data_IF_025342372074
#
_entry.id   IF_025342372074
#
_cell.length_a   1.000
_cell.length_b   1.000
_cell.length_c   1.000
_cell.angle_alpha   90.00
_cell.angle_beta   90.00
_cell.angle_gamma   90.00
#
_symmetry.space_group_name_H-M   'P 1'
#
loop_
_entity.id
_entity.type
_entity.pdbx_description
1 polymer ?
#
# COMPACT_ATOMS: atom_id res chain seq x y z
N UNK A 1 -15.24 29.80 -19.85
CA UNK A 1 -13.90 28.98 -20.17
C UNK A 1 -12.81 28.54 -19.50
N UNK A 2 -13.87 28.18 -18.60
CA UNK A 2 -13.25 27.25 -17.18
C UNK A 2 -14.07 26.30 -16.78
N UNK A 3 -14.94 26.24 -17.41
CA UNK A 3 -15.68 24.73 -16.80
C UNK A 3 -15.43 23.61 -17.53
N UNK A 4 -15.13 23.16 -18.07
CA UNK A 4 -14.65 22.26 -18.89
C UNK A 4 -13.37 21.01 -19.14
N UNK A 5 -12.39 21.78 -17.64
CA UNK A 5 -11.31 20.99 -17.18
C UNK A 5 -11.70 20.35 -16.08
N UNK A 6 -12.78 20.04 -15.60
CA UNK A 6 -13.17 19.61 -14.45
C UNK A 6 -13.51 17.80 -14.10
N UNK A 7 -13.62 17.33 -15.73
CA UNK A 7 -14.17 16.03 -15.96
C UNK A 7 -13.71 14.87 -16.93
N UNK A 8 -12.44 14.94 -17.03
CA UNK A 8 -11.43 14.35 -17.31
C UNK A 8 -10.96 13.80 -16.75
N UNK A 9 -11.02 12.62 -15.86
CA UNK A 9 -9.81 11.75 -15.42
C UNK A 9 -9.77 11.40 -17.11
N UNK A 10 -8.23 11.56 -17.17
CA UNK A 10 -8.01 11.25 -18.92
C UNK A 10 -7.76 9.03 -18.29
N UNK A 11 -8.09 8.64 -19.50
CA UNK A 11 -8.06 6.96 -19.25
C UNK A 11 -6.65 7.01 -19.04
N UNK A 12 -5.63 7.54 -19.47
CA UNK A 12 -4.23 7.69 -19.08
C UNK A 12 -3.93 7.76 -17.98
N UNK A 13 -4.42 8.57 -17.33
CA UNK A 13 -4.60 9.10 -15.50
C UNK A 13 -4.85 7.88 -14.50
N UNK A 14 -5.55 7.28 -15.67
CA UNK A 14 -6.26 6.03 -14.47
C UNK A 14 -5.30 4.88 -14.13
N UNK A 15 -4.53 4.23 -15.63
CA UNK A 15 -3.91 3.72 -15.90
C UNK A 15 -2.46 3.89 -15.44
N UNK A 16 -2.02 5.17 -14.80
CA UNK A 16 -0.34 5.16 -14.36
C UNK A 16 -0.88 4.79 -12.71
N UNK A 17 -2.59 5.65 -11.99
CA UNK A 17 -3.12 5.20 -10.87
C UNK A 17 -3.33 3.65 -10.47
N UNK A 18 -3.22 3.18 -11.59
CA UNK A 18 -3.46 1.66 -11.09
C UNK A 18 -2.61 1.40 -10.05
N UNK A 19 -1.43 0.85 -10.10
CA UNK A 19 -0.69 0.50 -9.28
C UNK A 19 -0.74 0.86 -7.66
N UNK A 20 -1.34 2.26 -7.28
CA UNK A 20 -1.35 2.49 -5.61
C UNK A 20 -3.01 2.03 -5.84
N UNK A 21 -3.40 2.29 -6.70
CA UNK A 21 -4.93 1.95 -6.68
C UNK A 21 -5.35 0.22 -5.64
N UNK A 22 -4.54 -0.62 -6.95
CA UNK A 22 -4.11 -1.88 -6.11
C UNK A 22 -3.79 -2.27 -4.70
N UNK A 23 -2.87 -1.70 -4.60
CA UNK A 23 -2.86 -1.50 -3.17
C UNK A 23 -4.09 -1.17 -2.11
N UNK A 24 -4.28 0.15 -2.60
CA UNK A 24 -5.85 0.17 -1.99
C UNK A 24 -6.77 -0.86 -1.63
N UNK A 25 -7.12 -1.62 -3.31
CA UNK A 25 -8.09 -2.25 -3.05
C UNK A 25 -7.72 -3.80 -2.64
N UNK A 26 -6.29 -3.68 -2.53
CA UNK A 26 -5.87 -5.03 -1.47
C UNK A 26 -6.11 -5.03 -0.35
N UNK A 27 -6.03 -3.50 0.51
CA UNK A 27 -6.50 -3.48 1.64
C UNK A 27 -7.91 -3.85 1.96
N UNK A 28 -8.98 -3.67 1.38
CA UNK A 28 -9.92 -3.66 1.52
C UNK A 28 -10.05 -5.21 1.06
N UNK A 29 -9.74 -5.95 0.77
CA UNK A 29 -9.90 -7.38 -0.15
C UNK A 29 -9.56 -8.20 0.77
N UNK A 30 -8.22 -7.67 2.19
CA UNK A 30 -7.67 -8.50 3.30
C UNK A 30 -8.24 -8.05 3.85
N UNK A 31 -8.80 -7.20 4.35
CA UNK A 31 -10.08 -6.73 5.92
C UNK A 31 -11.29 -7.67 5.02
N UNK A 32 -12.14 -7.85 4.28
CA UNK A 32 -12.77 -8.21 3.80
C UNK A 32 -12.91 -9.97 4.07
N UNK A 33 -11.35 -10.46 3.82
CA UNK A 33 -11.11 -11.87 3.82
C UNK A 33 -11.01 -12.26 4.94
N UNK A 34 -9.75 -11.36 5.97
CA UNK A 34 -9.88 -11.32 7.48
C UNK A 34 -11.15 -11.85 8.66
N UNK A 35 -12.54 -10.56 7.91
CA UNK A 35 -13.92 -10.90 8.19
C UNK A 35 -14.12 -11.95 8.22
N UNK A 36 -14.46 -12.45 7.20
CA UNK A 36 -15.33 -14.12 6.32
C UNK A 36 -14.88 -14.82 6.85
N UNK A 37 -13.55 -15.31 6.60
CA UNK A 37 -12.80 -16.36 7.05
C UNK A 37 -11.64 -16.15 7.68
N UNK A 38 -11.43 -16.56 9.09
CA UNK A 38 -10.41 -16.35 9.76
C UNK A 38 -9.07 -17.07 9.48
N UNK A 39 -8.39 -16.55 8.70
CA UNK A 39 -7.46 -18.23 8.16
C UNK A 39 -6.41 -17.11 7.80
N UNK A 40 -5.40 -17.42 8.55
CA UNK A 40 -4.06 -16.92 8.35
C UNK A 40 -3.34 -16.99 7.44
N UNK A 41 -3.23 -18.23 6.32
CA UNK A 41 -2.58 -18.39 5.36
C UNK A 41 -3.15 -17.50 4.26
N UNK A 42 -4.66 -16.97 4.27
CA UNK A 42 -5.59 -16.62 3.13
C UNK A 42 -4.93 -15.58 3.32
N UNK A 43 -4.71 -14.52 4.35
CA UNK A 43 -4.31 -12.99 4.51
C UNK A 43 -2.98 -12.91 3.80
N UNK A 44 -2.14 -13.85 4.14
CA UNK A 44 -0.72 -13.98 3.94
C UNK A 44 -0.17 -14.01 2.39
N UNK A 45 -1.12 -15.18 1.29
CA UNK A 45 -0.83 -15.02 0.41
C UNK A 45 -1.85 -14.17 -0.20
N UNK A 46 -2.86 -12.97 -0.21
CA UNK A 46 -3.66 -12.21 -0.72
C UNK A 46 -2.82 -11.11 -0.54
N UNK A 47 -2.14 -10.91 0.73
CA UNK A 47 -1.08 -9.76 0.48
C UNK A 47 -0.03 -9.81 -0.29
N UNK A 48 0.84 -11.37 -0.60
CA UNK A 48 1.56 -11.30 -1.08
C UNK A 48 0.97 -10.76 -2.80
N UNK A 49 0.10 -11.35 -3.13
CA UNK A 49 -0.66 -11.16 -3.96
C UNK A 49 -0.71 -9.99 -4.71
N UNK A 50 -1.33 -9.06 -3.81
CA UNK A 50 -1.77 -7.73 -3.87
C UNK A 50 -0.09 -6.98 -4.60
N UNK A 51 1.05 -6.98 -3.73
CA UNK A 51 2.26 -6.48 -3.51
C UNK A 51 2.89 -6.74 -4.78
N UNK A 52 2.87 -8.25 -5.46
CA UNK A 52 3.23 -8.66 -6.53
C UNK A 52 2.70 -7.94 -7.77
N UNK A 53 1.10 -7.82 -7.78
CA UNK A 53 0.33 -7.73 -8.98
C UNK A 53 0.82 -5.56 -8.62
N UNK A 54 1.12 -5.16 -7.89
CA UNK A 54 1.81 -3.50 -7.86
C UNK A 54 2.72 -3.57 -8.13
N UNK A 55 3.75 -4.28 -8.20
CA UNK A 55 5.23 -4.62 -8.66
C UNK A 55 4.76 -4.95 -10.08
N UNK A 56 3.98 -5.66 -11.08
CA UNK A 56 3.80 -5.54 -12.23
C UNK A 56 3.19 -4.98 -13.16
N UNK A 57 1.96 -4.05 -12.21
CA UNK A 57 1.61 -3.43 -12.83
C UNK A 57 2.44 -1.72 -13.24
N UNK A 58 3.55 -1.13 -12.06
CA UNK A 58 4.52 -0.31 -11.77
C UNK A 58 5.15 -0.78 -12.91
N UNK A 59 5.72 -2.16 -13.41
CA UNK A 59 6.58 -2.51 -14.62
C UNK A 59 5.52 -2.18 -15.74
N UNK A 60 4.78 -2.17 -15.91
CA UNK A 60 3.80 -2.44 -17.21
C UNK A 60 4.02 -0.95 -17.66
N UNK A 61 3.32 0.08 -16.52
CA UNK A 61 2.96 1.49 -17.48
C UNK A 61 3.80 2.12 -16.34
N UNK A 62 5.36 1.84 -16.69
CA UNK A 62 6.51 2.70 -16.29
C UNK A 62 6.75 4.26 -17.36
N UNK A 63 6.29 5.13 -16.58
CA UNK A 63 6.31 6.59 -17.13
C UNK A 63 7.53 7.26 -18.10
N UNK A 64 7.09 6.91 -19.26
CA UNK A 64 8.75 7.74 -19.97
C UNK A 64 8.81 9.45 -19.38
N UNK A 65 7.97 10.25 -19.33
CA UNK A 65 7.94 11.55 -18.92
C UNK A 65 6.71 11.46 -17.69
N UNK A 66 7.02 12.93 -17.24
CA UNK A 66 6.43 13.28 -16.35
C UNK A 66 5.14 13.59 -16.06
N UNK A 67 4.15 13.23 -15.28
CA UNK A 67 2.97 12.68 -15.44
C UNK A 67 2.20 12.95 -14.22
N UNK A 68 1.47 14.10 -14.32
CA UNK A 68 0.53 14.63 -13.29
C UNK A 68 -0.82 14.01 -13.26
N UNK A 69 -1.09 12.88 -12.17
CA UNK A 69 -2.25 12.35 -11.76
C UNK A 69 -2.80 13.66 -11.52
N UNK A 70 -2.95 14.50 -10.75
CA UNK A 70 -3.73 15.58 -9.76
C UNK A 70 -2.93 16.31 -9.19
N UNK A 71 -3.42 17.34 -9.17
CA UNK A 71 -2.80 18.52 -8.56
C UNK A 71 -2.13 18.04 -7.15
N UNK A 72 -2.23 16.85 -6.69
CA UNK A 72 -1.85 16.63 -5.71
C UNK A 72 -0.69 15.55 -5.51
N UNK A 73 -0.21 14.55 -6.97
CA UNK A 73 0.12 13.66 -6.87
C UNK A 73 0.42 13.76 -8.43
N UNK A 74 2.58 13.35 -8.48
CA UNK A 74 3.06 13.68 -9.70
C UNK A 74 3.53 12.08 -9.67
N UNK A 75 3.46 11.21 -11.04
CA UNK A 75 4.44 10.15 -11.28
C UNK A 75 5.50 10.57 -12.49
N UNK A 76 6.73 9.91 -12.03
CA UNK A 76 8.11 10.28 -13.11
C UNK A 76 8.48 8.95 -12.58
N UNK A 77 9.76 8.86 -13.65
CA UNK A 77 10.89 7.51 -13.61
C UNK A 77 11.17 7.43 -12.00
N UNK A 78 11.60 8.42 -11.53
CA UNK A 78 12.49 8.08 -9.76
C UNK A 78 10.87 8.03 -9.16
N UNK A 79 10.15 8.23 -9.52
CA UNK A 79 8.81 7.68 -8.04
C UNK A 79 8.54 6.68 -8.46
N UNK A 80 8.49 6.17 -9.52
CA UNK A 80 7.94 4.83 -9.95
C UNK A 80 8.75 3.58 -9.44
N UNK A 81 10.30 3.97 -9.38
CA UNK A 81 10.92 3.28 -9.19
C UNK A 81 11.79 3.56 -7.52
N UNK A 82 11.27 4.50 -6.87
CA UNK A 82 10.75 4.34 -5.93
C UNK A 82 9.71 3.47 -4.91
N UNK A 83 8.75 3.23 -5.23
CA UNK A 83 7.35 2.57 -5.35
C UNK A 83 7.88 0.80 -5.55
N UNK A 84 8.26 0.51 -6.77
CA UNK A 84 9.15 -0.62 -6.99
C UNK A 84 9.58 -1.27 -5.91
N UNK A 85 10.84 -0.40 -5.51
CA UNK A 85 11.55 -0.62 -4.08
C UNK A 85 10.87 -0.94 -2.92
N UNK A 86 10.03 -0.24 -3.11
CA UNK A 86 8.85 0.02 -1.45
C UNK A 86 8.28 -1.37 -1.60
N UNK A 87 7.56 -1.43 -2.70
CA UNK A 87 7.04 -2.99 -3.13
C UNK A 87 7.62 -4.33 -2.60
N UNK A 88 9.26 -4.30 -3.19
CA UNK A 88 10.07 -5.42 -3.38
C UNK A 88 10.35 -5.48 -1.78
N UNK A 89 11.00 -4.47 -1.16
CA UNK A 89 11.26 -4.36 0.32
C UNK A 89 9.76 -4.79 1.50
N UNK A 90 8.77 -4.63 0.60
CA UNK A 90 7.63 -5.01 1.68
C UNK A 90 7.41 -6.56 1.74
N UNK A 91 7.52 -7.02 0.20
CA UNK A 91 7.79 -8.70 0.00
C UNK A 91 8.22 -9.25 0.74
N UNK A 92 9.67 -8.91 0.89
CA UNK A 92 10.52 -9.41 2.02
C UNK A 92 10.44 -9.14 3.60
N UNK A 93 10.01 -8.09 3.78
CA UNK A 93 9.41 -7.51 5.44
C UNK A 93 8.35 -8.72 5.38
N UNK A 94 7.01 -8.93 4.68
CA UNK A 94 6.23 -9.76 4.62
C UNK A 94 6.87 -11.64 4.70
N UNK A 95 7.56 -11.80 4.09
CA UNK A 95 7.74 -13.20 3.78
C UNK A 95 8.66 -13.70 5.22
N UNK A 96 9.67 -12.79 6.05
CA UNK A 96 10.02 -12.60 6.97
C UNK A 96 9.22 -12.77 8.12
N UNK A 97 8.09 -11.88 8.00
CA UNK A 97 7.29 -11.78 9.13
C UNK A 97 6.22 -12.72 9.48
N UNK A 98 6.31 -13.58 8.29
CA UNK A 98 5.41 -14.70 8.49
C UNK A 98 5.66 -15.86 9.18
N UNK A 99 7.62 -16.00 9.25
CA UNK A 99 7.72 -17.12 10.08
C UNK A 99 7.38 -16.65 11.89
N UNK A 100 7.87 -15.51 11.77
CA UNK A 100 7.82 -14.73 13.46
C UNK A 100 6.04 -14.52 13.81
N UNK A 101 5.17 -14.45 13.34
CA UNK A 101 4.23 -14.78 13.14
C UNK A 101 3.33 -15.93 13.95
N UNK A 102 3.55 -16.89 13.19
CA UNK A 102 3.60 -18.61 13.32
C UNK A 102 3.96 -18.94 14.53
N UNK A 103 5.24 -18.39 15.15
CA UNK A 103 5.28 -19.03 16.46
C UNK A 103 4.79 -18.08 17.58
N UNK A 104 4.48 -16.86 17.32
CA UNK A 104 4.33 -16.03 18.72
C UNK A 104 3.04 -15.02 18.70
N UNK A 105 2.17 -15.50 17.64
CA UNK A 105 0.58 -14.53 17.17
C UNK A 105 -0.48 -15.36 17.22
N UNK A 106 -1.59 -15.34 17.89
CA UNK A 106 -2.54 -16.76 17.48
C UNK A 106 -3.76 -15.90 16.36
N UNK A 107 -3.74 -14.68 15.88
CA UNK A 107 -4.26 -13.86 15.10
C UNK A 107 -3.29 -13.09 14.35
N UNK A 108 -3.15 -13.80 12.87
CA UNK A 108 -1.88 -12.96 11.75
C UNK A 108 -3.09 -12.02 11.44
N UNK A 109 -4.25 -11.79 11.06
CA UNK A 109 -4.97 -11.00 9.86
C UNK A 109 -4.79 -9.97 10.02
N UNK A 110 -4.51 -9.16 11.10
CA UNK A 110 -4.88 -7.23 11.78
C UNK A 110 -3.14 -7.14 10.88
N UNK A 111 -2.42 -7.93 11.46
CA UNK A 111 -0.65 -7.52 10.90
C UNK A 111 -0.34 -7.22 9.50
N UNK A 112 -1.28 -8.08 8.46
CA UNK A 112 -0.83 -7.62 7.11
C UNK A 112 -1.82 -6.38 6.53
N UNK A 113 -3.00 -6.39 7.51
CA UNK A 113 -3.54 -4.91 6.90
C UNK A 113 -3.03 -3.63 7.65
N UNK A 114 -2.95 -3.97 8.52
CA UNK A 114 -1.96 -2.45 9.30
C UNK A 114 -0.47 -2.55 8.16
N UNK A 115 0.03 -3.88 8.20
CA UNK A 115 1.13 -3.72 7.19
C UNK A 115 0.78 -2.52 5.62
N UNK A 116 0.23 -3.39 5.23
CA UNK A 116 -0.29 -2.36 3.68
C UNK A 116 -0.48 -1.42 4.13
N UNK A 117 -1.04 -0.63 4.88
CA UNK A 117 -1.70 0.60 5.38
C UNK A 117 -0.34 1.78 5.37
N UNK A 118 0.77 0.89 6.13
CA UNK A 118 2.03 1.74 6.30
C UNK A 118 2.06 1.60 4.41
N UNK A 119 2.63 0.76 3.56
CA UNK A 119 2.80 0.51 1.91
C UNK A 119 1.76 1.63 1.73
N UNK A 120 0.69 2.00 1.90
CA UNK A 120 0.10 3.08 1.38
C UNK A 120 0.45 4.07 1.56
N UNK A 121 0.52 4.52 2.64
CA UNK A 121 0.90 5.83 2.81
C UNK A 121 2.33 6.37 2.60
N UNK A 122 3.41 4.98 3.01
CA UNK A 122 4.13 5.63 2.71
C UNK A 122 4.55 6.25 0.74
N UNK A 123 3.51 5.18 0.12
CA UNK A 123 3.39 5.41 -1.68
C UNK A 123 2.80 6.85 -1.85
N UNK A 124 1.99 6.93 -0.90
CA UNK A 124 1.21 8.35 -0.73
C UNK A 124 2.18 9.55 -0.93
N UNK A 125 3.11 8.79 0.09
CA UNK A 125 4.52 10.24 0.29
C UNK A 125 5.14 10.43 -0.98
N UNK A 126 5.79 9.15 -1.42
CA UNK A 126 6.31 8.98 -2.95
C UNK A 126 6.10 9.57 -4.31
N UNK A 127 4.65 9.60 -4.04
CA UNK A 127 3.55 10.28 -5.31
C UNK A 127 3.62 11.58 -5.16
N UNK A 128 3.57 12.04 -3.41
CA UNK A 128 2.81 13.54 -3.13
C UNK A 128 3.71 14.67 -4.21
N UNK A 129 2.50 15.35 -4.69
CA UNK A 129 3.63 16.38 -5.63
C UNK A 129 3.01 17.98 -4.76
N UNK A 130 2.31 17.97 -3.21
CA UNK A 130 1.62 19.49 -2.47
C UNK A 130 1.93 19.16 -1.37
N UNK A 131 1.75 19.85 -0.25
CA UNK A 131 2.46 19.78 1.11
C UNK A 131 0.86 19.11 1.81
N UNK A 132 -0.27 19.03 1.17
CA UNK A 132 -1.49 18.45 1.77
C UNK A 132 -1.10 16.68 1.57
N UNK A 133 -0.89 16.50 0.40
CA UNK A 133 -0.48 15.33 0.09
C UNK A 133 0.37 14.45 0.82
N UNK A 134 1.60 14.87 1.32
CA UNK A 134 2.99 14.51 2.14
C UNK A 134 2.50 14.66 3.65
N UNK A 135 1.42 15.46 3.84
CA UNK A 135 1.17 15.33 5.20
C UNK A 135 0.23 14.32 5.63
N UNK A 136 -0.69 13.85 4.89
CA UNK A 136 -1.73 13.18 4.45
C UNK A 136 -1.02 12.00 4.55
N UNK A 137 -0.11 11.35 3.94
CA UNK A 137 0.83 9.94 3.67
C UNK A 137 1.47 9.77 5.04
N UNK A 138 1.82 11.08 5.39
CA UNK A 138 2.80 10.74 6.78
C UNK A 138 2.04 10.56 7.75
N UNK A 139 0.61 11.10 8.03
CA UNK A 139 0.04 10.64 8.92
C UNK A 139 -0.57 9.45 8.97
N UNK A 140 -0.88 8.56 7.74
CA UNK A 140 -1.27 7.67 7.81
C UNK A 140 -0.24 6.29 7.74
N UNK A 141 1.19 6.71 7.63
CA UNK A 141 1.99 5.83 7.66
C UNK A 141 2.00 5.65 9.02
N UNK A 142 2.38 6.89 9.51
CA UNK A 142 2.60 6.65 11.70
C UNK A 142 1.32 6.16 12.39
N UNK A 143 0.50 6.28 12.11
CA UNK A 143 -0.83 5.64 12.76
C UNK A 143 -0.80 4.50 12.43
N UNK A 144 -0.99 3.80 10.83
CA UNK A 144 -0.38 2.55 11.10
C UNK A 144 0.52 1.71 11.56
N UNK A 145 1.53 2.45 11.48
CA UNK A 145 2.89 2.43 12.34
C UNK A 145 2.55 2.01 13.94
N UNK A 146 2.25 2.75 14.43
CA UNK A 146 1.67 3.12 16.02
C UNK A 146 0.51 1.44 16.05
N UNK A 147 -0.05 1.39 15.34
CA UNK A 147 -1.24 0.73 15.34
C UNK A 147 -0.37 -0.87 15.05
N UNK A 148 0.70 -0.82 14.49
CA UNK A 148 1.17 -2.42 14.14
C UNK A 148 2.41 -2.60 15.36
N UNK A 149 2.90 -1.68 16.27
CA UNK A 149 3.96 -1.81 17.85
C UNK A 149 3.18 -2.34 18.43
N UNK A 150 2.00 -1.46 18.79
CA UNK A 150 0.36 -1.65 19.64
C UNK A 150 0.28 -2.94 19.39
N UNK A 151 -0.05 -3.32 18.55
CA UNK A 151 -0.56 -4.81 18.31
C UNK A 151 0.61 -5.86 18.67
N UNK A 152 1.49 -5.52 18.10
CA UNK A 152 2.59 -6.67 18.34
C UNK A 152 3.03 -6.58 20.13
N UNK A 153 3.16 -5.47 20.92
CA UNK A 153 3.09 -5.66 22.21
C UNK A 153 2.24 -6.25 23.42
N UNK A 154 0.77 -6.33 22.71
CA UNK A 154 -0.46 -6.68 23.04
C UNK A 154 -0.61 -7.82 23.22
N UNK A 155 0.16 -8.60 22.15
CA UNK A 155 0.69 -10.18 22.28
C UNK A 155 1.48 -11.09 23.01
N UNK A 156 2.41 -9.91 23.23
CA UNK A 156 3.86 -10.20 24.15
C UNK A 156 3.66 -10.22 25.44
N UNK A 157 2.31 -9.40 25.87
CA UNK A 157 2.55 -9.74 27.13
C UNK A 157 0.98 -10.67 27.79
N UNK A 158 0.85 -11.38 26.82
CA UNK A 158 -0.25 -12.81 26.88
C UNK A 158 0.49 -14.06 27.20
N UNK A 159 1.35 -13.76 27.51
CA UNK A 159 2.41 -15.20 27.78
C UNK A 159 2.42 -15.14 29.52
#
# INVERSE_FOLDING_TARGET
MAATELTAFSLEQLYFALPVLTVVAGIVVVMLLAGWRRSNSISYYATLSVLLLAILLSLSFFPEEAVSLTMLAKLNKVTSTIFIMLCVTSLMIVYIARQYLLYHVETHEEFYILFLLVVLGASTLIFANHFASLFLGFELMSIALVGLVGYLKQQSFSI
#
